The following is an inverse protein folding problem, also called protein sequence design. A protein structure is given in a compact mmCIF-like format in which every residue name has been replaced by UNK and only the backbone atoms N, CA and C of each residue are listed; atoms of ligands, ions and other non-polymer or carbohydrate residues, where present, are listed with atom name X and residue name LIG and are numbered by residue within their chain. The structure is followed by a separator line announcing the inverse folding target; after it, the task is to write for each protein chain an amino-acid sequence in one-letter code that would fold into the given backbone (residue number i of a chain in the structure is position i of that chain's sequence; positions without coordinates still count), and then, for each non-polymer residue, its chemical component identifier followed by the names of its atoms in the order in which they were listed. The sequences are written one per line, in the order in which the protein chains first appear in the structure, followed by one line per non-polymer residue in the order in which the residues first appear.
data_IF_598970920019
#
_entry.id   IF_598970920019
#
_cell.length_a   1.000
_cell.length_b   1.000
_cell.length_c   1.000
_cell.angle_alpha   90.00
_cell.angle_beta   90.00
_cell.angle_gamma   90.00
#
_symmetry.space_group_name_H-M   'P 1'
#
loop_
_entity.id
_entity.type
_entity.pdbx_description
1 polymer ?
#
# COMPACT_ATOMS: atom_id res chain seq x y z
N UNK A 1 -8.00 4.31 -60.71
CA UNK A 1 -8.69 5.03 -59.10
C UNK A 1 -8.17 4.23 -58.54
N UNK A 2 -6.89 4.78 -57.84
CA UNK A 2 -5.73 4.28 -57.00
C UNK A 2 -6.31 4.20 -55.43
N UNK A 3 -6.46 2.87 -54.91
CA UNK A 3 -6.62 2.10 -53.64
C UNK A 3 -5.29 2.33 -53.08
N UNK A 4 -4.90 3.54 -51.85
CA UNK A 4 -3.97 3.62 -51.32
C UNK A 4 -4.19 2.39 -50.12
N UNK A 5 -3.13 1.74 -50.04
CA UNK A 5 -2.76 0.98 -48.49
C UNK A 5 -2.52 1.99 -47.30
N UNK A 6 -3.10 1.63 -46.23
CA UNK A 6 -2.60 2.41 -45.48
C UNK A 6 -1.79 0.85 -44.48
N UNK A 7 -0.42 1.49 -44.39
CA UNK A 7 0.03 0.65 -43.10
C UNK A 7 -0.36 0.11 -42.00
N UNK A 8 -0.61 -1.54 -41.98
CA UNK A 8 -0.94 -1.75 -40.17
C UNK A 8 -0.33 -1.27 -39.12
N UNK A 9 -0.95 -1.29 -38.43
CA UNK A 9 0.14 -0.25 -37.25
C UNK A 9 1.15 -0.73 -36.26
N UNK A 10 2.25 0.05 -36.63
CA UNK A 10 3.53 -0.74 -35.50
C UNK A 10 3.28 -1.33 -33.62
N UNK A 11 2.49 -0.70 -33.43
CA UNK A 11 1.63 -0.63 -31.74
C UNK A 11 2.45 -2.22 -31.38
N UNK A 12 2.61 -3.23 -31.79
CA UNK A 12 3.19 -4.45 -30.99
C UNK A 12 4.33 -3.94 -30.63
N UNK A 13 5.17 -3.20 -31.54
CA UNK A 13 6.67 -2.94 -30.81
C UNK A 13 6.64 -2.30 -30.36
N UNK A 14 6.08 -1.23 -30.23
CA UNK A 14 6.29 0.20 -28.90
C UNK A 14 5.79 -0.97 -27.35
N UNK A 15 5.13 -1.28 -27.67
CA UNK A 15 4.64 -2.78 -26.30
C UNK A 15 5.40 -3.51 -25.52
N UNK A 16 5.83 -3.97 -26.88
CA UNK A 16 7.20 -5.26 -26.74
C UNK A 16 8.50 -4.69 -25.67
N UNK A 17 9.01 -3.64 -26.79
CA UNK A 17 10.37 -2.73 -26.66
C UNK A 17 10.01 -2.36 -24.94
N UNK A 18 8.91 -2.08 -24.62
CA UNK A 18 8.47 -0.78 -23.30
C UNK A 18 8.78 -1.96 -22.44
N UNK A 19 8.54 -3.17 -22.62
CA UNK A 19 8.31 -4.75 -21.43
C UNK A 19 9.65 -4.84 -21.32
N UNK A 20 10.26 -5.01 -22.63
CA UNK A 20 11.65 -5.37 -22.58
C UNK A 20 12.48 -4.46 -21.61
N UNK A 21 12.13 -3.26 -21.70
CA UNK A 21 12.92 -1.72 -21.11
C UNK A 21 12.65 -2.15 -19.59
N UNK A 22 11.52 -2.44 -19.43
CA UNK A 22 11.36 -2.43 -17.81
C UNK A 22 12.37 -3.73 -17.39
N UNK A 23 11.47 -4.58 -17.86
CA UNK A 23 12.72 -5.89 -17.28
C UNK A 23 14.43 -5.82 -17.27
N UNK A 24 14.93 -4.92 -18.66
CA UNK A 24 16.56 -4.35 -18.36
C UNK A 24 16.87 -3.43 -17.42
N UNK A 25 16.04 -1.86 -16.97
CA UNK A 25 15.81 -1.35 -15.85
C UNK A 25 15.68 -2.26 -14.53
N UNK A 26 14.91 -3.45 -14.09
CA UNK A 26 14.93 -4.47 -13.55
C UNK A 26 16.42 -5.09 -13.41
N UNK A 27 16.80 -5.43 -13.83
CA UNK A 27 18.49 -6.20 -13.65
C UNK A 27 19.54 -4.84 -13.84
N UNK A 28 19.40 -3.59 -14.27
CA UNK A 28 20.11 -2.54 -13.92
C UNK A 28 20.15 -2.42 -12.22
N UNK A 29 18.96 -2.23 -11.84
CA UNK A 29 18.57 -1.93 -10.47
C UNK A 29 18.94 -3.20 -9.50
N UNK A 30 18.91 -4.38 -9.94
CA UNK A 30 19.39 -5.38 -9.72
C UNK A 30 21.22 -5.35 -9.30
N UNK A 31 21.42 -5.20 -10.31
CA UNK A 31 23.56 -4.85 -10.27
C UNK A 31 23.98 -3.55 -9.47
N UNK A 32 22.71 -2.55 -9.59
CA UNK A 32 22.74 -1.35 -8.13
C UNK A 32 22.72 -1.79 -7.18
N UNK A 33 21.43 -2.73 -6.68
CA UNK A 33 21.81 -3.10 -4.94
C UNK A 33 23.12 -4.07 -4.74
N UNK A 34 23.61 -5.40 -5.98
CA UNK A 34 25.16 -5.49 -5.34
C UNK A 34 25.98 -4.64 -5.46
N UNK A 35 26.12 -2.99 -6.36
CA UNK A 35 27.17 -2.27 -6.17
C UNK A 35 26.81 -0.96 -5.38
N UNK A 36 25.94 -1.51 -4.71
CA UNK A 36 25.41 -0.11 -3.52
C UNK A 36 26.43 -0.24 -2.32
N UNK A 37 27.45 -1.14 -2.13
CA UNK A 37 28.52 -0.43 -1.66
C UNK A 37 29.58 0.27 -1.69
N UNK A 38 29.75 0.94 -2.95
CA UNK A 38 30.43 2.79 -2.80
C UNK A 38 29.39 3.73 -3.73
N UNK A 39 28.96 4.40 -3.30
CA UNK A 39 28.60 5.91 -3.31
C UNK A 39 28.48 6.48 -2.52
N UNK A 40 29.15 7.90 -2.86
CA UNK A 40 29.41 8.66 -1.61
C UNK A 40 27.96 9.09 -0.94
N UNK A 41 28.28 9.62 0.03
CA UNK A 41 27.10 9.36 0.94
C UNK A 41 26.92 11.34 0.90
N UNK A 42 25.63 11.54 0.67
CA UNK A 42 25.05 12.63 0.66
C UNK A 42 23.65 12.22 1.19
N UNK A 43 23.15 12.72 2.31
CA UNK A 43 21.54 12.62 3.07
C UNK A 43 21.69 11.54 4.22
N UNK A 44 22.64 10.96 5.16
CA UNK A 44 22.68 10.38 6.14
C UNK A 44 23.08 11.39 7.37
N UNK A 45 23.16 12.72 7.02
CA UNK A 45 23.51 13.40 8.23
C UNK A 45 22.14 14.33 8.62
N UNK A 46 21.58 14.11 8.16
CA UNK A 46 19.94 14.83 8.64
C UNK A 46 19.63 13.25 9.16
N UNK A 47 19.49 12.10 9.47
CA UNK A 47 18.92 11.44 10.01
C UNK A 47 18.92 11.11 11.84
N UNK A 48 18.26 11.35 12.91
CA UNK A 48 18.06 11.41 14.23
C UNK A 48 18.62 10.25 14.23
N UNK A 49 19.45 10.30 16.13
CA UNK A 49 20.53 9.10 16.26
C UNK A 49 19.70 7.91 16.13
N UNK A 50 20.41 7.11 16.05
CA UNK A 50 19.81 5.66 15.85
C UNK A 50 18.51 4.98 16.88
N UNK A 51 18.79 5.47 18.51
CA UNK A 51 18.27 5.07 18.93
C UNK A 51 16.47 5.21 18.77
N UNK A 52 16.58 6.92 18.27
CA UNK A 52 15.04 7.32 18.46
C UNK A 52 14.85 6.84 16.87
N UNK A 53 15.84 6.59 16.30
CA UNK A 53 15.50 5.69 14.23
C UNK A 53 14.21 4.69 14.87
N UNK A 54 14.82 3.59 15.82
CA UNK A 54 14.25 2.54 16.02
C UNK A 54 12.83 2.89 16.43
N UNK A 55 13.14 3.55 17.82
CA UNK A 55 11.94 4.03 18.37
C UNK A 55 10.70 4.92 17.46
N UNK A 56 11.30 5.56 16.60
CA UNK A 56 10.15 6.29 15.58
C UNK A 56 9.40 5.01 14.75
N UNK A 57 10.07 4.27 14.34
CA UNK A 57 9.96 2.62 13.48
C UNK A 57 9.17 1.81 14.14
N UNK A 58 8.95 1.86 15.36
CA UNK A 58 8.61 1.22 16.49
C UNK A 58 7.15 1.58 16.57
N UNK A 59 6.84 3.06 16.66
CA UNK A 59 5.99 3.68 16.89
C UNK A 59 5.00 3.22 15.25
N UNK A 60 5.71 4.10 14.65
CA UNK A 60 4.95 3.63 13.15
C UNK A 60 4.00 1.82 13.15
N UNK A 61 4.95 0.75 13.47
CA UNK A 61 4.57 -0.47 13.35
C UNK A 61 3.02 -0.43 14.33
N UNK A 62 3.25 -0.14 15.13
CA UNK A 62 2.58 0.03 16.34
C UNK A 62 1.18 1.17 16.18
N UNK A 63 1.34 2.20 15.72
CA UNK A 63 0.40 3.19 15.62
C UNK A 63 -0.99 3.32 14.25
N UNK A 64 0.09 2.92 13.15
CA UNK A 64 -0.13 3.38 12.19
C UNK A 64 -0.11 2.28 10.63
N UNK A 65 0.60 0.81 10.51
CA UNK A 65 1.09 -0.04 10.31
C UNK A 65 -0.03 -1.13 10.27
N UNK A 66 -0.87 -1.54 9.91
CA UNK A 66 -2.13 -2.48 9.23
C UNK A 66 -3.34 -1.47 9.95
N UNK A 67 -3.01 -0.47 9.63
CA UNK A 67 -4.66 0.62 10.11
C UNK A 67 -5.42 0.96 9.06
N UNK A 68 -4.84 1.60 7.50
CA UNK A 68 -4.84 1.66 6.70
C UNK A 68 -4.49 1.37 5.73
N UNK A 69 -3.49 1.05 5.70
CA UNK A 69 -2.43 -0.14 4.58
C UNK A 69 -1.20 -1.33 5.58
N UNK A 70 -1.11 -1.98 4.73
CA UNK A 70 -0.21 -3.04 5.08
C UNK A 70 0.75 -3.43 4.56
N UNK A 71 1.93 -2.65 4.24
CA UNK A 71 2.86 -2.31 3.21
C UNK A 71 4.39 -3.17 3.53
N UNK A 72 4.36 -3.73 4.66
CA UNK A 72 5.89 -3.79 5.32
C UNK A 72 5.62 -5.11 6.84
N UNK A 73 6.74 -6.51 5.97
CA UNK A 73 6.64 -7.31 7.03
C UNK A 73 7.95 -7.02 8.18
N UNK A 74 7.27 -6.62 9.24
CA UNK A 74 7.92 -6.05 10.65
C UNK A 74 9.23 -6.48 10.88
N UNK A 75 9.21 -7.57 11.07
CA UNK A 75 10.60 -7.86 11.84
C UNK A 75 11.89 -7.84 10.74
N UNK A 76 11.99 -8.32 9.27
CA UNK A 76 12.50 -7.73 8.49
C UNK A 76 12.80 -6.69 8.57
N UNK A 77 11.78 -5.36 8.33
CA UNK A 77 11.94 -4.51 8.18
C UNK A 77 12.65 -3.97 9.76
N UNK A 78 12.35 -3.97 10.49
CA UNK A 78 12.73 -3.86 12.17
C UNK A 78 14.47 -4.38 11.95
N UNK A 79 14.87 -5.69 11.20
CA UNK A 79 16.44 -5.56 10.96
C UNK A 79 16.78 -4.70 10.51
N UNK A 80 16.33 -4.53 9.14
CA UNK A 80 16.57 -3.33 8.03
C UNK A 80 17.35 -2.12 8.65
N UNK A 81 16.30 -1.97 9.82
CA UNK A 81 16.42 -0.27 10.38
C UNK A 81 17.85 -1.16 11.22
N UNK A 82 18.02 -1.60 11.98
CA UNK A 82 19.33 -2.16 12.79
C UNK A 82 20.74 -2.08 11.82
N UNK A 83 20.36 -2.38 11.03
CA UNK A 83 21.32 -2.71 10.14
C UNK A 83 21.59 -1.78 9.01
N UNK A 84 21.04 -0.48 8.88
CA UNK A 84 21.05 0.81 7.83
C UNK A 84 20.52 0.24 6.39
N UNK A 85 19.99 -0.68 6.61
CA UNK A 85 19.32 -0.86 5.11
C UNK A 85 18.44 0.01 4.61
N UNK A 86 17.92 0.14 5.61
CA UNK A 86 16.54 1.47 4.88
C UNK A 86 16.91 2.51 4.48
N UNK A 87 16.09 2.79 2.53
CA UNK A 87 16.70 3.74 2.34
C UNK A 87 15.59 5.48 3.14
N UNK A 88 17.14 6.33 3.30
CA UNK A 88 16.52 7.47 3.94
C UNK A 88 15.24 8.34 3.35
N UNK A 89 14.82 7.94 2.39
CA UNK A 89 13.48 8.58 1.72
C UNK A 89 12.05 7.91 2.99
N UNK A 90 12.26 6.41 2.86
CA UNK A 90 11.75 5.50 3.71
C UNK A 90 11.60 6.27 4.98
N UNK A 91 12.76 6.03 6.17
CA UNK A 91 12.47 6.30 7.38
C UNK A 91 11.90 7.85 7.41
N UNK A 92 12.03 8.62 6.70
CA UNK A 92 11.87 9.77 6.48
C UNK A 92 10.31 10.13 6.35
N UNK A 93 9.84 9.38 5.42
CA UNK A 93 8.69 9.14 5.80
C UNK A 93 7.34 8.47 6.64
N UNK A 94 8.19 7.55 7.34
CA UNK A 94 7.87 6.56 8.20
C UNK A 94 7.96 7.68 9.93
N UNK A 95 9.16 8.54 9.92
CA UNK A 95 8.83 9.42 10.60
C UNK A 95 8.14 10.91 11.14
N UNK A 96 8.13 11.31 9.65
CA UNK A 96 6.77 12.15 9.48
C UNK A 96 5.18 11.62 10.31
N UNK A 97 4.96 10.38 9.39
CA UNK A 97 4.00 10.05 10.62
C UNK A 97 3.97 9.63 11.89
N UNK A 98 4.95 8.94 12.02
CA UNK A 98 5.38 8.22 13.77
C UNK A 98 5.63 9.41 15.15
N UNK A 99 6.30 10.28 14.23
CA UNK A 99 6.80 11.32 15.41
C UNK A 99 5.89 11.95 16.63
N UNK A 100 4.73 12.05 16.09
CA UNK A 100 3.35 12.99 16.71
C UNK A 100 3.18 12.18 18.06
N UNK A 101 3.74 10.77 17.48
CA UNK A 101 3.23 9.91 18.98
C UNK A 101 4.69 9.71 20.23
N UNK A 102 5.60 9.86 19.85
CA UNK A 102 6.48 9.91 20.12
C UNK A 102 6.43 10.92 21.74
N UNK A 103 7.71 10.39 22.74
CA UNK A 103 7.54 11.03 23.85
C UNK A 103 8.62 11.34 24.42
N UNK A 104 9.98 11.17 23.41
CA UNK A 104 11.37 11.61 23.76
C UNK A 104 11.56 12.91 23.95
N UNK A 105 12.68 13.04 24.66
CA UNK A 105 12.95 14.88 24.93
C UNK A 105 13.78 15.23 23.72
N UNK A 106 14.05 14.74 22.39
CA UNK A 106 14.32 15.44 21.09
C UNK A 106 13.37 16.40 20.50
N UNK A 107 12.26 16.09 20.77
CA UNK A 107 10.78 16.48 20.50
C UNK A 107 10.40 17.58 21.81
N UNK A 108 11.34 18.55 22.89
CA UNK A 108 11.10 19.02 23.37
C UNK A 108 10.63 20.22 22.96
N UNK A 109 9.43 21.20 23.06
CA UNK A 109 9.34 22.23 22.19
C UNK A 109 8.39 21.99 20.79
N UNK A 110 8.55 21.24 20.55
CA UNK A 110 7.63 21.06 19.10
C UNK A 110 6.49 20.00 19.69
N UNK A 111 5.24 20.63 18.93
CA UNK A 111 3.89 20.25 19.27
C UNK A 111 3.81 18.86 18.80
N UNK A 112 2.74 17.79 18.86
CA UNK A 112 3.14 16.51 18.62
C UNK A 112 2.39 16.54 17.13
N UNK A 113 1.27 17.68 16.65
CA UNK A 113 1.10 17.64 15.18
C UNK A 113 2.10 18.14 14.01
N UNK A 114 3.31 19.10 14.93
CA UNK A 114 3.95 19.68 13.94
C UNK A 114 5.44 18.55 13.90
N UNK A 115 5.83 17.41 14.91
CA UNK A 115 6.91 17.10 14.52
C UNK A 115 7.39 16.23 13.68
N UNK A 116 6.35 15.72 12.74
CA UNK A 116 6.78 15.32 11.43
C UNK A 116 6.77 16.05 10.37
N UNK A 117 6.70 17.16 10.57
CA UNK A 117 7.04 18.26 9.34
C UNK A 117 8.30 18.21 8.53
N UNK A 118 9.19 18.38 9.61
CA UNK A 118 10.96 18.51 9.03
C UNK A 118 10.85 16.93 8.35
N UNK A 119 10.47 16.20 8.71
CA UNK A 119 10.92 14.73 8.08
C UNK A 119 10.16 14.18 6.54
N UNK A 120 8.47 14.93 7.05
CA UNK A 120 8.14 14.79 5.23
C UNK A 120 8.66 15.65 4.31
N UNK A 121 9.42 17.03 5.10
CA UNK A 121 10.06 17.80 4.26
C UNK A 121 11.22 17.03 3.29
N UNK A 122 11.94 16.15 4.69
CA UNK A 122 13.46 15.63 3.97
C UNK A 122 12.99 14.19 3.37
N UNK A 123 11.80 13.83 3.41
CA UNK A 123 11.37 12.85 2.39
C UNK A 123 10.99 13.09 0.79
N UNK A 124 10.36 14.04 0.94
CA UNK A 124 10.25 14.80 -0.54
C UNK A 124 11.03 14.95 -1.63
N UNK A 125 12.18 15.76 -0.56
CA UNK A 125 13.47 16.13 -1.30
C UNK A 125 14.31 15.08 -1.82
N UNK A 126 14.04 13.99 -1.15
CA UNK A 126 14.80 12.28 -2.21
C UNK A 126 13.61 11.77 -2.72
N UNK A 127 12.38 12.10 -2.97
CA UNK A 127 11.46 11.73 -3.67
C UNK A 127 11.37 11.95 -4.92
N UNK A 128 11.49 11.57 -6.29
CA UNK A 128 11.53 11.23 -7.76
C UNK A 128 11.05 10.83 -8.21
N UNK A 129 9.63 11.77 -9.16
CA UNK A 129 9.01 10.88 -9.90
C UNK A 129 9.57 9.91 -11.04
N UNK A 130 10.84 9.54 -11.50
CA UNK A 130 11.42 9.53 -12.42
C UNK A 130 11.77 7.96 -11.96
N UNK A 131 11.95 7.75 -10.75
CA UNK A 131 12.01 6.25 -9.94
C UNK A 131 10.85 5.63 -9.83
N UNK A 132 11.71 4.34 -10.98
CA UNK A 132 10.08 3.47 -10.95
C UNK A 132 10.37 2.24 -10.06
N UNK A 133 10.43 2.36 -8.91
CA UNK A 133 10.65 1.62 -8.03
C UNK A 133 9.47 0.98 -6.73
N UNK A 134 9.57 -0.36 -6.28
CA UNK A 134 8.21 -0.62 -5.68
C UNK A 134 8.88 0.42 -4.38
N UNK A 135 9.82 1.19 -3.72
CA UNK A 135 10.00 1.88 -3.04
C UNK A 135 9.48 3.11 -2.73
N UNK A 136 9.75 3.99 -4.02
CA UNK A 136 8.80 5.28 -4.68
C UNK A 136 7.52 4.90 -4.22
N UNK A 137 7.05 3.90 -4.82
CA UNK A 137 5.05 3.69 -4.68
C UNK A 137 4.93 3.80 -3.36
N UNK A 138 5.81 2.98 -2.60
CA UNK A 138 5.60 2.86 -0.76
C UNK A 138 5.61 4.14 -0.04
N UNK A 139 6.53 5.08 -0.61
CA UNK A 139 6.48 6.44 -0.08
C UNK A 139 5.75 7.40 -0.69
N UNK A 140 4.90 7.00 -1.77
CA UNK A 140 3.27 7.88 -1.98
C UNK A 140 2.29 7.56 -1.06
N UNK A 141 2.19 6.11 -1.03
CA UNK A 141 1.29 5.76 -0.22
C UNK A 141 1.77 6.60 1.27
N UNK A 142 3.19 6.32 1.85
CA UNK A 142 3.52 7.35 3.62
C UNK A 142 2.93 8.53 3.73
N UNK A 143 3.78 9.50 2.20
CA UNK A 143 3.52 11.07 2.13
C UNK A 143 1.55 11.05 2.09
N UNK A 144 1.13 10.48 1.00
CA UNK A 144 -0.30 10.44 0.99
C UNK A 144 -1.39 10.42 2.60
N UNK A 145 -0.53 9.50 3.18
CA UNK A 145 -1.44 9.37 4.41
C UNK A 145 -1.28 10.21 5.37
N UNK A 146 0.57 11.19 5.31
CA UNK A 146 0.20 12.06 6.22
C UNK A 146 -0.07 13.34 5.89
N UNK A 147 -0.56 13.70 4.54
CA UNK A 147 -1.00 14.77 3.88
C UNK A 147 -2.34 14.59 4.49
N UNK A 148 -3.35 13.31 4.30
CA UNK A 148 -4.37 12.83 5.19
C UNK A 148 -4.69 13.35 6.39
N UNK A 149 -3.56 12.61 7.32
CA UNK A 149 -3.52 13.05 8.48
C UNK A 149 -3.87 14.87 9.03
N UNK A 150 -3.12 15.37 7.68
CA UNK A 150 -3.13 16.78 8.05
C UNK A 150 -4.18 17.74 7.22
N UNK A 151 -5.36 16.82 6.85
CA UNK A 151 -5.96 17.57 6.07
C UNK A 151 -6.03 17.95 4.86
N UNK A 152 -5.04 17.64 4.30
CA UNK A 152 -4.52 18.52 2.87
C UNK A 152 -5.15 17.06 1.52
N UNK A 153 -6.38 17.08 1.39
CA UNK A 153 -7.25 16.43 0.59
C UNK A 153 -6.56 16.41 -1.00
N UNK A 154 -6.46 17.41 -1.14
CA UNK A 154 -5.68 17.37 -2.98
C UNK A 154 -4.28 17.04 -2.73
N UNK A 155 -3.23 17.03 -1.67
CA UNK A 155 -2.26 16.83 -1.60
C UNK A 155 -2.16 14.94 -1.68
N UNK A 156 -2.78 14.94 -0.63
CA UNK A 156 -3.52 13.33 -0.77
C UNK A 156 -3.75 12.69 -1.44
N UNK A 157 -4.68 13.27 -2.45
CA UNK A 157 -4.97 12.23 -3.88
C UNK A 157 -3.90 12.28 -4.86
N UNK A 158 -3.06 13.57 -5.09
CA UNK A 158 -1.85 13.49 -5.94
C UNK A 158 -1.56 12.07 -5.49
N UNK A 159 -0.67 12.00 -4.21
CA UNK A 159 0.88 11.14 -4.18
C UNK A 159 0.03 9.92 -4.16
N UNK A 160 -1.09 9.42 -3.52
CA UNK A 160 -2.23 8.20 -4.01
C UNK A 160 -2.27 7.98 -5.84
N UNK A 161 -2.64 8.83 -6.46
CA UNK A 161 -2.43 8.47 -7.76
C UNK A 161 -1.48 8.39 -8.54
N UNK A 162 -0.47 8.78 -8.18
CA UNK A 162 1.01 8.61 -8.15
C UNK A 162 1.84 7.63 -7.77
N UNK A 163 1.14 7.10 -6.80
CA UNK A 163 1.48 5.47 -6.39
C UNK A 163 0.84 4.30 -6.93
N UNK A 164 -0.37 4.72 -7.39
CA UNK A 164 -1.29 3.67 -8.77
C UNK A 164 -0.43 3.67 -9.60
N UNK A 165 -0.31 4.68 -9.79
CA UNK A 165 0.24 5.11 -11.48
C UNK A 165 1.26 3.96 -12.12
N UNK A 166 2.37 4.75 -10.82
CA UNK A 166 3.78 3.99 -10.41
C UNK A 166 3.24 2.54 -10.07
N UNK A 167 2.57 1.80 -9.63
CA UNK A 167 2.33 0.22 -9.06
C UNK A 167 1.75 -0.70 -10.66
N UNK A 168 0.87 0.20 -11.03
CA UNK A 168 0.61 -0.31 -12.49
C UNK A 168 1.65 -0.43 -13.63
N UNK A 169 2.50 0.57 -13.73
CA UNK A 169 4.07 1.01 -14.80
C UNK A 169 4.65 -0.79 -14.14
N UNK A 170 4.56 -0.93 -13.24
CA UNK A 170 5.99 -1.92 -12.62
C UNK A 170 5.19 -3.40 -12.59
N UNK A 171 3.65 -3.08 -13.22
CA UNK A 171 3.09 -4.57 -12.26
C UNK A 171 3.10 -4.97 -11.26
N UNK A 172 3.46 -4.37 -10.27
CA UNK A 172 3.65 -4.57 -9.35
C UNK A 172 3.56 -6.13 -8.51
N UNK A 173 2.12 -6.86 -8.59
CA UNK A 173 1.80 -8.18 -8.23
C UNK A 173 2.24 -9.59 -9.03
N UNK A 174 2.99 -9.04 -10.04
CA UNK A 174 3.50 -9.89 -11.34
C UNK A 174 5.19 -9.76 -11.70
N UNK A 175 5.95 -8.54 -11.11
CA UNK A 175 6.97 -8.17 -10.98
C UNK A 175 7.70 -9.53 -10.77
N UNK A 176 9.30 -10.00 -11.27
CA UNK A 176 10.19 -10.78 -11.02
C UNK A 176 10.25 -10.28 -9.44
N UNK A 177 10.61 -11.03 -8.54
CA UNK A 177 11.15 -10.93 -7.23
C UNK A 177 12.04 -12.05 -6.79
N UNK A 178 12.85 -12.01 -5.48
CA UNK A 178 14.02 -12.07 -4.81
C UNK A 178 13.63 -12.78 -3.29
N UNK A 179 12.47 -13.21 -3.24
CA UNK A 179 12.17 -13.62 -2.39
C UNK A 179 10.32 -13.80 -2.42
N UNK A 180 9.40 -14.87 -1.09
CA UNK A 180 8.14 -15.17 -1.39
C UNK A 180 7.61 -13.48 -0.38
N UNK A 181 8.33 -13.04 0.59
CA UNK A 181 8.31 -12.07 1.20
C UNK A 181 8.15 -10.58 0.38
N UNK A 182 9.04 -10.46 -0.14
CA UNK A 182 8.88 -9.16 -1.56
C UNK A 182 7.59 -9.33 -2.34
N UNK A 183 7.27 -10.71 -2.79
CA UNK A 183 6.30 -10.87 -3.39
C UNK A 183 5.37 -10.33 -2.89
N UNK A 184 4.49 -11.15 -1.19
CA UNK A 184 3.63 -10.50 -0.79
C UNK A 184 3.72 -9.27 -0.69
N UNK A 185 4.48 -8.73 -0.07
CA UNK A 185 4.87 -6.89 0.12
C UNK A 185 4.13 -6.49 -1.06
N UNK A 186 4.57 -6.84 -2.33
CA UNK A 186 4.18 -6.21 -3.44
C UNK A 186 2.57 -6.22 -3.86
N UNK A 187 2.24 -7.64 -3.38
CA UNK A 187 0.65 -7.97 -3.22
C UNK A 187 -0.48 -6.45 -2.72
N UNK A 188 0.19 -6.92 -0.99
CA UNK A 188 -0.16 -6.18 -0.19
C UNK A 188 -0.42 -4.38 -0.57
N UNK A 189 0.53 -4.27 -1.16
CA UNK A 189 1.40 -2.37 -1.58
C UNK A 189 0.40 -2.49 -2.52
N UNK A 190 -0.26 -3.10 -3.50
CA UNK A 190 -1.28 -3.22 -4.76
C UNK A 190 -2.49 -3.11 -3.94
N UNK A 191 -2.79 -4.17 -2.83
CA UNK A 191 -4.06 -3.80 -2.67
C UNK A 191 -4.37 -2.39 -1.42
N UNK A 192 -3.62 -2.19 -1.13
CA UNK A 192 -3.60 -0.75 0.05
C UNK A 192 -3.77 0.01 -1.01
N UNK A 193 -2.86 0.41 -2.44
CA UNK A 193 -3.92 1.28 -3.38
C UNK A 193 -5.08 0.98 -3.98
N UNK A 194 -5.59 -0.21 -4.06
CA UNK A 194 -6.73 -0.46 -4.47
C UNK A 194 -7.86 0.05 -3.72
N UNK A 195 -7.56 0.10 -1.93
CA UNK A 195 -8.16 0.51 -1.12
C UNK A 195 -8.66 1.89 -1.10
N UNK A 196 -6.88 2.85 -0.90
CA UNK A 196 -6.91 3.98 -0.76
C UNK A 196 -7.57 4.98 -2.22
N UNK A 197 -7.51 4.46 -3.07
CA UNK A 197 -7.98 5.13 -4.77
C UNK A 197 -9.64 4.87 -4.16
N UNK A 198 -10.12 4.39 -3.65
CA UNK A 198 -11.73 4.42 -3.18
C UNK A 198 -12.74 5.56 -2.77
N UNK A 199 -11.89 5.82 -1.38
CA UNK A 199 -12.19 6.87 -0.93
C UNK A 199 -11.50 8.35 -1.31
N UNK A 200 -10.02 8.23 -1.41
CA UNK A 200 -9.25 9.38 -1.73
C UNK A 200 -9.89 9.86 -3.22
N UNK A 201 -9.82 9.46 -4.38
CA UNK A 201 -10.97 9.72 -5.52
C UNK A 201 -12.08 10.23 -5.42
N UNK A 202 -13.34 9.33 -4.22
CA UNK A 202 -14.25 10.21 -4.20
C UNK A 202 -14.34 11.53 -3.48
N UNK A 203 -13.54 11.32 -2.69
CA UNK A 203 -13.43 12.94 -1.82
C UNK A 203 -13.05 14.63 -2.44
N UNK A 204 -12.91 13.63 -3.79
CA UNK A 204 -12.00 15.09 -4.66
C UNK A 204 -13.24 15.08 -5.99
N UNK A 205 -13.66 13.91 -6.00
CA UNK A 205 -14.69 13.91 -7.00
C UNK A 205 -13.96 13.16 -8.42
N UNK A 206 -12.52 13.02 -8.70
CA UNK A 206 -12.03 12.25 -9.57
C UNK A 206 -12.20 10.49 -9.69
N UNK A 207 -12.02 10.66 -10.94
CA UNK A 207 -12.07 9.22 -11.57
C UNK A 207 -10.81 7.97 -10.46
N UNK A 208 -11.21 7.15 -10.08
CA UNK A 208 -10.60 6.36 -9.36
C UNK A 208 -9.22 5.32 -10.73
N UNK A 209 -8.46 5.45 -10.42
CA UNK A 209 -7.13 4.93 -11.34
C UNK A 209 -6.70 3.62 -11.13
N UNK A 210 -6.92 3.06 -9.86
CA UNK A 210 -6.68 1.55 -9.37
C UNK A 210 -7.69 0.39 -10.14
N UNK A 211 -7.34 -0.93 -11.08
CA UNK A 211 -8.26 -1.63 -11.62
C UNK A 211 -9.07 -2.48 -10.44
N UNK A 212 -10.41 -2.08 -10.71
CA UNK A 212 -11.34 -3.01 -9.79
C UNK A 212 -11.65 -3.93 -9.41
N UNK A 213 -11.39 -5.15 -10.60
CA UNK A 213 -11.51 -6.03 -11.13
C UNK A 213 -9.66 -6.81 -11.67
N UNK A 214 -9.13 -7.67 -10.61
CA UNK A 214 -7.61 -7.86 -11.57
C UNK A 214 -7.59 -9.37 -11.23
N UNK A 215 -6.89 -10.37 -11.88
CA UNK A 215 -6.47 -11.84 -11.49
C UNK A 215 -5.90 -11.58 -10.63
N UNK A 216 -5.10 -10.75 -9.52
CA UNK A 216 -3.98 -10.22 -8.32
C UNK A 216 -4.93 -11.14 -7.22
N UNK A 217 -3.99 -12.04 -6.68
CA UNK A 217 -4.50 -12.69 -5.72
C UNK A 217 -4.88 -12.01 -4.51
N UNK A 218 -5.57 -12.10 -3.71
CA UNK A 218 -5.59 -11.63 -2.09
C UNK A 218 -4.05 -11.98 -1.67
N UNK A 219 -4.64 -11.20 -0.40
CA UNK A 219 -2.98 -11.15 0.59
C UNK A 219 -3.36 -12.61 1.21
N UNK A 220 -1.78 -13.02 1.95
CA UNK A 220 -2.08 -14.07 2.62
C UNK A 220 -1.95 -13.36 4.01
N UNK A 221 -2.71 -14.15 4.37
CA UNK A 221 -3.00 -13.89 6.09
C UNK A 221 -1.68 -13.45 7.13
N UNK A 222 -2.39 -12.82 8.07
CA UNK A 222 -1.28 -11.65 9.00
C UNK A 222 -0.39 -12.67 9.45
N UNK A 223 -0.95 -13.73 9.78
CA UNK A 223 0.42 -14.89 10.54
C UNK A 223 1.32 -15.48 9.89
N UNK A 224 0.51 -16.25 8.85
CA UNK A 224 1.68 -16.88 8.01
C UNK A 224 2.47 -15.95 7.27
N UNK A 225 2.18 -14.54 6.93
CA UNK A 225 2.80 -13.14 6.66
C UNK A 225 3.93 -13.22 7.84
N UNK A 226 3.48 -13.53 8.73
CA UNK A 226 4.76 -12.38 10.04
C UNK A 226 5.83 -13.39 10.06
N UNK A 227 5.46 -14.50 10.16
CA UNK A 227 6.61 -16.12 9.85
C UNK A 227 7.23 -16.24 8.59
N UNK A 228 7.14 -15.56 7.75
CA UNK A 228 7.59 -15.94 6.39
C UNK A 228 8.93 -15.57 6.13
N UNK A 229 9.96 -16.74 5.20
CA UNK A 229 11.40 -16.97 5.26
C UNK A 229 11.12 -16.06 4.43
N UNK A 230 12.29 -14.94 3.96
CA UNK A 230 13.30 -14.77 2.58
C UNK A 230 14.07 -15.47 1.85
N UNK A 231 13.39 -17.05 2.05
CA UNK A 231 14.05 -18.09 0.94
C UNK A 231 12.91 -17.71 -0.35
N UNK A 232 12.90 -17.68 -1.55
CA UNK A 232 12.25 -18.34 -2.91
C UNK A 232 11.95 -19.82 -2.36
N UNK A 233 12.52 -20.84 -2.31
CA UNK A 233 12.40 -22.17 -1.81
C UNK A 233 12.00 -22.47 -0.65
N UNK A 234 11.39 -21.79 0.15
CA UNK A 234 10.45 -21.91 1.00
C UNK A 234 9.35 -22.72 0.62
N UNK A 235 9.10 -24.46 0.90
CA UNK A 235 8.13 -24.98 0.32
C UNK A 235 6.65 -24.09 1.57
N UNK A 236 6.25 -23.44 1.11
CA UNK A 236 4.38 -23.25 1.87
C UNK A 236 4.37 -24.20 1.94
N UNK A 237 4.77 -24.97 3.38
CA UNK A 237 4.36 -26.55 3.89
C UNK A 237 2.75 -26.41 3.97
N UNK A 238 2.58 -27.58 2.41
CA UNK A 238 1.35 -28.03 3.04
C UNK A 238 0.77 -28.09 3.56
N UNK A 239 0.13 -27.75 5.03
CA UNK A 239 -1.23 -28.08 5.87
C UNK A 239 -0.43 -27.15 7.55
N UNK A 240 -0.15 -26.05 7.68
CA UNK A 240 -0.45 -25.44 8.85
C UNK A 240 -1.16 -24.33 8.85
N UNK A 241 -1.74 -24.48 8.61
CA UNK A 241 -3.17 -23.32 9.60
C UNK A 241 -3.13 -22.17 8.77
N UNK A 242 -4.40 -22.55 6.95
CA UNK A 242 -4.72 -21.43 6.31
C UNK A 242 -5.77 -20.71 7.29
N UNK A 243 -5.83 -19.76 8.07
CA UNK A 243 -7.15 -19.47 8.63
C UNK A 243 -7.99 -18.65 7.58
N UNK A 244 -8.51 -19.15 7.10
CA UNK A 244 -9.62 -18.65 5.82
C UNK A 244 -10.24 -17.68 5.54
N UNK A 245 -9.65 -16.70 5.90
CA UNK A 245 -9.32 -15.28 5.24
C UNK A 245 -8.41 -14.04 6.07
N UNK A 246 -7.49 -13.55 5.57
CA UNK A 246 -6.61 -12.58 5.69
C UNK A 246 -7.77 -11.29 6.08
N UNK A 247 -7.31 -10.80 7.31
CA UNK A 247 -7.73 -9.40 7.72
C UNK A 247 -8.23 -8.21 6.62
N UNK A 248 -6.51 -8.22 5.87
CA UNK A 248 -6.59 -7.41 4.88
C UNK A 248 -7.20 -7.57 3.52
N UNK A 249 -7.65 -9.00 3.22
CA UNK A 249 -8.54 -9.24 2.40
C UNK A 249 -10.05 -9.37 2.73
N UNK A 250 -10.40 -9.44 3.57
CA UNK A 250 -11.89 -9.05 3.89
C UNK A 250 -12.13 -7.24 4.09
N UNK A 251 -11.16 -6.93 3.76
CA UNK A 251 -11.03 -5.14 4.30
C UNK A 251 -11.00 -4.80 2.61
N UNK A 252 -10.36 -5.48 1.71
CA UNK A 252 -10.56 -5.44 0.37
C UNK A 252 -11.88 -6.06 -0.41
N UNK A 253 -12.17 -6.99 0.11
CA UNK A 253 -14.15 -7.82 -0.63
C UNK A 253 -14.96 -6.27 0.37
N UNK A 254 -14.77 -6.02 1.52
CA UNK A 254 -15.76 -4.65 1.76
C UNK A 254 -15.55 -3.35 1.78
N UNK A 255 -14.30 -2.98 1.02
CA UNK A 255 -14.29 -1.99 -0.58
C UNK A 255 -14.52 -2.09 -1.17
N UNK A 256 -14.90 -3.18 -2.18
CA UNK A 256 -15.17 -3.12 -3.29
C UNK A 256 -16.77 -3.19 -3.13
N UNK A 257 -17.55 -3.59 -2.18
CA UNK A 257 -18.74 -3.22 -2.13
C UNK A 257 -19.20 -1.44 -1.70
N UNK A 258 -18.30 -0.69 -0.97
CA UNK A 258 -18.23 0.68 -0.76
C UNK A 258 -17.82 1.41 -2.24
N UNK A 259 -16.96 0.84 -3.13
CA UNK A 259 -16.91 1.43 -4.73
C UNK A 259 -18.14 1.58 -4.71
N UNK A 260 -18.77 -0.34 -5.14
CA UNK A 260 -20.12 -0.18 -5.97
C UNK A 260 -21.34 0.78 -4.89
N UNK A 261 -21.16 0.78 -4.11
CA UNK A 261 -22.19 2.09 -3.28
C UNK A 261 -22.08 3.44 -3.82
N UNK A 262 -20.79 3.80 -3.87
CA UNK A 262 -20.29 5.30 -4.20
C UNK A 262 -20.65 5.13 -5.93
N UNK A 263 -20.54 4.56 -6.46
CA UNK A 263 -20.84 4.15 -7.70
C UNK A 263 -22.45 4.37 -8.00
N UNK A 264 -22.91 3.83 -7.30
CA UNK A 264 -24.26 3.88 -7.38
C UNK A 264 -25.25 5.32 -6.66
N UNK A 265 -24.81 6.06 -5.97
CA UNK A 265 -24.64 7.04 -5.31
C UNK A 265 -24.45 8.00 -6.45
N UNK A 266 -23.81 8.32 -7.16
CA UNK A 266 -23.29 8.91 -8.19
C UNK A 266 -24.45 8.77 -9.85
N UNK A 267 -24.71 7.34 -9.62
CA UNK A 267 -25.72 6.79 -10.80
C UNK A 267 -26.95 7.70 -10.30
N UNK A 268 -27.43 7.83 -8.84
CA UNK A 268 -28.73 7.84 -8.69
C UNK A 268 -28.54 9.52 -8.66
N UNK A 269 -27.89 10.13 -8.23
CA UNK A 269 -27.58 12.10 -8.57
C UNK A 269 -27.49 12.20 -10.19
N UNK A 270 -26.97 11.30 -10.94
CA UNK A 270 -26.59 11.82 -12.12
C UNK A 270 -27.46 11.48 -13.11
N UNK A 271 -28.72 10.52 -12.83
CA UNK A 271 -29.39 9.98 -13.84
C UNK A 271 -30.94 9.82 -13.19
N UNK A 272 -30.89 10.84 -11.79
CA UNK A 272 -32.21 10.72 -11.10
C UNK A 272 -33.04 9.55 -11.05
N UNK A 273 -32.55 8.43 -10.13
CA UNK A 273 -32.73 7.25 -10.41
C UNK A 273 -34.29 7.16 -8.90
N UNK A 274 -35.13 6.76 -9.98
CA UNK A 274 -36.13 6.56 -8.80
C UNK A 274 -37.36 5.63 -9.00
N UNK A 275 -38.01 5.31 -7.93
CA UNK A 275 -39.07 4.13 -7.56
C UNK A 275 -37.96 2.45 -7.53
N UNK A 276 -38.69 1.63 -8.70
CA UNK A 276 -38.46 0.51 -8.24
C UNK A 276 -37.23 0.31 -8.85
N UNK A 277 -36.49 0.96 -9.55
CA UNK A 277 -35.22 1.09 -9.97
C UNK A 277 -33.76 1.80 -8.42
N UNK A 278 -34.71 2.30 -8.27
CA UNK A 278 -33.55 3.08 -6.65
C UNK A 278 -33.98 2.02 -5.45
N UNK A 279 -35.16 1.49 -5.13
CA UNK A 279 -35.16 0.28 -4.85
C UNK A 279 -34.10 -0.89 -4.67
N UNK A 280 -34.37 -1.39 -5.88
CA UNK A 280 -33.71 -2.44 -6.38
C UNK A 280 -32.35 -2.36 -6.07
N UNK A 281 -31.35 -1.41 -6.55
CA UNK A 281 -30.20 -0.97 -6.20
C UNK A 281 -29.81 -1.20 -4.95
N UNK A 282 -30.59 -0.45 -3.70
CA UNK A 282 -31.15 0.00 -2.66
C UNK A 282 -30.59 -1.59 -2.36
N UNK A 283 -31.53 -2.62 -2.46
CA UNK A 283 -31.78 -4.01 -1.87
C UNK A 283 -30.51 -4.76 -2.53
N UNK A 284 -30.05 -4.80 -3.60
CA UNK A 284 -29.06 -5.44 -3.90
C UNK A 284 -27.40 -5.40 -3.51
N UNK A 285 -26.99 -3.68 -3.26
CA UNK A 285 -26.36 -3.55 -2.48
C UNK A 285 -26.15 -4.16 -0.97
N UNK A 286 -27.56 -3.72 -0.48
CA UNK A 286 -28.10 -4.02 1.09
C UNK A 286 -27.56 -5.59 1.29
N UNK A 287 -27.81 -6.38 0.44
CA UNK A 287 -27.75 -8.11 0.33
C UNK A 287 -26.45 -8.06 0.16
N UNK A 288 -25.44 -7.66 -1.07
CA UNK A 288 -23.98 -8.00 -0.64
C UNK A 288 -23.62 -7.76 0.53
N UNK A 289 -23.89 -6.38 1.49
CA UNK A 289 -23.01 -6.55 2.62
C UNK A 289 -23.42 -7.63 3.79
N UNK A 290 -24.88 -8.18 3.46
CA UNK A 290 -25.30 -9.42 4.42
C UNK A 290 -25.08 -10.30 4.26
N UNK A 291 -24.36 -10.61 2.61
CA UNK A 291 -23.68 -11.95 2.37
C UNK A 291 -22.42 -11.95 2.83
N UNK A 292 -21.75 -10.87 2.45
CA UNK A 292 -20.21 -10.74 2.73
C UNK A 292 -20.02 -11.05 4.80
N UNK A 293 -21.66 -10.68 5.20
CA UNK A 293 -21.24 -10.48 6.86
C UNK A 293 -21.58 -11.88 7.24
N UNK A 294 -22.12 -12.89 6.48
CA UNK A 294 -22.31 -14.47 6.04
C UNK A 294 -20.96 -15.21 6.22
N UNK A 295 -20.33 -14.81 5.01
CA UNK A 295 -19.21 -15.36 4.81
C UNK A 295 -17.60 -15.15 5.24
N UNK A 296 -17.72 -13.89 6.46
CA UNK A 296 -17.37 -13.75 7.24
C UNK A 296 -17.01 -14.78 8.01
N UNK A 297 -15.21 -15.51 8.37
CA UNK A 297 -14.97 -16.08 9.44
C UNK A 297 -15.42 -16.21 10.86
N UNK A 298 -15.94 -17.40 11.07
CA UNK A 298 -16.93 -17.09 12.40
C UNK A 298 -15.59 -16.56 13.66
N UNK A 299 -14.20 -16.73 13.11
CA UNK A 299 -13.42 -16.28 14.21
C UNK A 299 -12.55 -14.76 13.84
N UNK A 300 -13.44 -14.67 12.76
CA UNK A 300 -13.00 -12.59 12.65
C UNK A 300 -13.99 -12.01 12.67
N UNK A 301 -15.34 -12.04 13.08
CA UNK A 301 -16.29 -11.59 13.59
C UNK A 301 -16.13 -11.00 14.50
N UNK A 302 -16.82 -9.50 14.66
CA UNK A 302 -16.98 -8.99 16.22
C UNK A 302 -17.34 -8.79 17.17
N UNK A 303 -16.72 -9.84 17.92
CA UNK A 303 -17.29 -10.55 19.20
C UNK A 303 -15.83 -10.12 20.26
N UNK A 304 -16.67 -10.28 21.51
CA UNK A 304 -15.26 -10.08 22.64
C UNK A 304 -14.22 -11.41 22.27
N UNK A 305 -14.83 -12.43 22.43
CA UNK A 305 -13.96 -13.46 22.51
C UNK A 305 -12.83 -13.91 21.33
N UNK A 306 -13.05 -13.26 19.96
CA UNK A 306 -12.09 -13.19 18.70
C UNK A 306 -11.31 -11.96 18.89
N UNK A 307 -11.78 -11.19 19.46
CA UNK A 307 -11.21 -9.66 19.69
C UNK A 307 -9.89 -9.89 20.80
N UNK A 308 -10.09 -10.88 22.25
CA UNK A 308 -9.12 -11.29 22.90
C UNK A 308 -8.29 -11.99 22.34
N UNK A 309 -9.07 -13.43 21.54
CA UNK A 309 -8.10 -13.89 21.08
C UNK A 309 -7.21 -13.30 19.66
N UNK A 310 -7.17 -12.78 19.12
CA UNK A 310 -6.46 -11.56 18.04
C UNK A 310 -5.57 -11.16 18.97
N UNK A 311 -5.65 -10.15 19.92
CA UNK A 311 -4.95 -9.55 21.02
C UNK A 311 -4.08 -10.91 21.46
N UNK A 312 -4.92 -11.85 22.11
CA UNK A 312 -3.50 -12.72 22.54
C UNK A 312 -2.17 -13.10 21.54
N UNK A 313 -2.43 -12.89 20.16
CA UNK A 313 -1.62 -13.46 19.18
C UNK A 313 -0.37 -12.62 18.92
N UNK A 314 -0.45 -11.05 19.59
CA UNK A 314 0.17 -9.81 19.00
C UNK A 314 -0.39 -9.15 17.91
N UNK A 315 -1.70 -9.39 17.71
CA UNK A 315 -2.50 -8.86 16.66
C UNK A 315 -3.28 -7.99 16.49
N UNK A 316 -3.23 -6.96 16.75
CA UNK A 316 -4.62 -5.51 17.07
C UNK A 316 -4.22 -5.18 18.63
N UNK A 317 -3.98 -3.82 18.98
CA UNK A 317 -3.94 -3.53 20.05
C UNK A 317 -5.45 -2.94 20.41
N UNK A 318 -5.61 -3.94 22.01
CA UNK A 318 -7.21 -3.20 22.91
C UNK A 318 -6.45 -2.14 23.39
#
# INVERSE_FOLDING_TARGET
MHLSDRPADNEGGYYANRRARLHENIATQQAFSLQAKTSPNLDHEDLPPTALRQALVELYFDYIHDQFHSMYHKALFMDDVINDRIPPMVLFAIFALAARFSADEFFNGTTPRERGEVYRVASERLFSIRELTPTTVQVCVLLGAYAAASGDTDVENLYYSMGGRLSLVLDLPNRPVTSLVEREVNIRTWWTLCMVDVWSSTAVRLPRIMPFDGAVPLPVDEIPFSIMSNDLRGHVSDHTLCISSPLLAEMVKLNRILARIIDFNRACVSEHLEGPLLERGIQELSRDLDVWLEEVPHHMRDTPANLEAFASRGLGRM
#
